data_IF_093816597766
#
_entry.id   IF_093816597766
#
_cell.length_a   1.000
_cell.length_b   1.000
_cell.length_c   1.000
_cell.angle_alpha   90.00
_cell.angle_beta   90.00
_cell.angle_gamma   90.00
#
_symmetry.space_group_name_H-M   'P 1'
#
loop_
_entity.id
_entity.type
_entity.pdbx_description
1 polymer ?
#
# COMPACT_ATOMS: atom_id res chain seq x y z
N UNK A 1 -13.65 -15.59 14.48
CA UNK A 1 -12.39 -14.61 14.20
C UNK A 1 -13.19 -13.46 13.81
N UNK A 2 -12.64 -12.33 14.01
CA UNK A 2 -13.29 -11.19 14.62
C UNK A 2 -13.26 -10.85 12.95
N UNK A 3 -14.18 -10.39 12.08
CA UNK A 3 -14.36 -9.99 10.89
C UNK A 3 -14.14 -8.61 11.21
N UNK A 4 -13.26 -7.70 11.00
CA UNK A 4 -12.53 -6.23 10.88
C UNK A 4 -13.56 -5.64 9.49
N UNK A 5 -14.93 -5.69 9.11
CA UNK A 5 -15.52 -5.54 7.88
C UNK A 5 -15.36 -4.43 7.35
N UNK A 6 -14.49 -3.26 8.09
CA UNK A 6 -15.20 -1.78 7.38
C UNK A 6 -13.85 -0.93 7.19
N UNK A 7 -12.34 -1.61 7.28
CA UNK A 7 -11.49 -0.36 6.93
C UNK A 7 -11.32 -0.30 5.43
N UNK A 8 -12.10 0.53 5.07
CA UNK A 8 -11.57 1.17 3.04
C UNK A 8 -10.51 1.85 3.79
N UNK A 9 -9.42 1.65 2.19
CA UNK A 9 -8.68 2.88 2.18
C UNK A 9 -8.80 3.11 0.81
N UNK A 10 -8.57 4.81 1.13
CA UNK A 10 -7.99 5.35 -0.47
C UNK A 10 -6.75 5.22 -0.57
N UNK A 11 -6.56 4.80 -1.78
CA UNK A 11 -5.42 4.86 -2.74
C UNK A 11 -4.41 6.03 -2.42
N UNK A 12 -2.90 5.46 -1.78
CA UNK A 12 -2.20 6.77 -1.19
C UNK A 12 -1.38 7.94 -2.21
N UNK A 13 -1.41 7.25 -3.53
CA UNK A 13 -0.53 8.08 -4.56
C UNK A 13 -1.40 8.27 -5.77
N UNK A 14 -2.84 9.17 -5.37
CA UNK A 14 -3.89 9.59 -6.52
C UNK A 14 -3.38 9.45 -7.97
N UNK A 15 -1.84 9.50 -8.00
CA UNK A 15 -1.68 9.58 -9.79
C UNK A 15 -0.75 8.34 -10.12
N UNK A 16 -0.01 7.38 -9.24
CA UNK A 16 0.60 6.39 -9.61
C UNK A 16 -0.13 4.63 -8.76
N UNK A 17 -0.34 3.74 -9.88
CA UNK A 17 -0.67 2.69 -9.17
C UNK A 17 0.14 1.29 -9.03
N UNK A 18 1.29 1.37 -9.71
CA UNK A 18 2.03 0.80 -9.39
C UNK A 18 2.71 0.31 -7.68
N UNK A 19 2.93 -1.44 -7.70
CA UNK A 19 3.37 -1.69 -6.33
C UNK A 19 4.75 -2.05 -6.78
N UNK A 20 5.88 -1.82 -6.16
CA UNK A 20 7.18 -2.34 -6.33
C UNK A 20 7.53 -2.94 -5.76
N UNK A 21 7.38 -3.34 -4.13
CA UNK A 21 7.21 -4.62 -3.28
C UNK A 21 6.00 -4.74 -2.13
N UNK A 22 5.68 -5.92 -2.12
CA UNK A 22 4.49 -6.27 -1.46
C UNK A 22 4.71 -6.25 -0.30
N UNK A 23 3.67 -6.59 0.66
CA UNK A 23 3.93 -6.80 1.90
C UNK A 23 4.39 -8.67 2.32
N UNK A 24 5.16 -8.64 3.36
CA UNK A 24 5.89 -9.68 3.74
C UNK A 24 6.87 -10.09 2.26
N UNK A 25 7.34 -9.79 1.77
CA UNK A 25 8.13 -9.92 0.20
C UNK A 25 9.45 -10.14 1.03
N UNK A 26 10.54 -10.84 0.11
CA UNK A 26 11.80 -10.97 0.54
C UNK A 26 11.74 -11.51 2.65
N UNK A 27 11.29 -12.05 2.85
CA UNK A 27 11.52 -12.75 4.40
C UNK A 27 13.31 -12.65 5.05
N UNK A 28 14.14 -13.42 3.71
CA UNK A 28 15.21 -13.49 3.92
C UNK A 28 16.30 -12.41 4.25
N UNK A 29 15.70 -11.52 3.11
CA UNK A 29 16.57 -10.60 3.26
C UNK A 29 15.99 -9.37 4.61
N UNK A 30 14.97 -9.35 5.25
CA UNK A 30 14.30 -8.82 6.37
C UNK A 30 14.66 -8.99 7.47
N UNK A 31 15.07 -10.61 7.11
CA UNK A 31 15.38 -11.06 8.67
C UNK A 31 17.02 -10.83 9.53
N UNK A 32 18.01 -9.77 8.38
CA UNK A 32 18.65 -9.20 9.18
C UNK A 32 18.36 -8.18 9.67
N UNK A 33 17.60 -7.69 9.63
CA UNK A 33 17.01 -6.59 10.43
C UNK A 33 15.89 -6.68 11.62
N UNK A 34 15.90 -8.12 12.12
CA UNK A 34 14.98 -9.14 12.74
C UNK A 34 13.24 -8.80 12.19
N UNK A 35 13.14 -8.92 11.27
CA UNK A 35 11.40 -8.47 10.62
C UNK A 35 11.46 -9.60 10.20
N UNK A 36 10.93 -10.76 10.60
CA UNK A 36 11.05 -11.94 10.21
C UNK A 36 9.72 -12.34 9.05
N UNK A 37 8.77 -11.29 9.28
CA UNK A 37 7.69 -11.34 8.30
C UNK A 37 8.12 -10.79 6.55
N UNK A 38 9.37 -10.18 6.59
CA UNK A 38 9.51 -9.92 5.06
C UNK A 38 9.04 -8.42 5.38
N UNK A 39 8.74 -7.71 4.18
CA UNK A 39 8.53 -6.30 3.48
C UNK A 39 7.54 -6.08 4.55
N UNK A 40 7.47 -4.87 5.57
CA UNK A 40 6.62 -4.63 6.55
C UNK A 40 5.52 -3.79 5.94
N UNK A 41 5.29 -3.42 4.83
CA UNK A 41 4.46 -2.85 4.27
C UNK A 41 4.19 -2.79 2.66
N UNK A 42 3.62 -1.70 1.88
CA UNK A 42 3.36 -1.96 0.64
C UNK A 42 4.33 -0.95 0.10
N UNK A 43 5.31 -0.82 -0.86
CA UNK A 43 6.11 -0.16 -1.70
C UNK A 43 5.38 0.01 -2.85
N UNK A 44 5.23 1.89 -3.29
CA UNK A 44 4.17 2.79 -4.48
C UNK A 44 5.35 3.50 -4.89
N UNK A 45 5.46 2.97 -6.12
CA UNK A 45 6.55 3.61 -7.33
C UNK A 45 5.32 5.35 -6.76
N UNK A 46 6.46 6.26 -7.11
CA UNK A 46 6.30 7.57 -7.05
C UNK A 46 6.08 7.78 -8.68
N UNK A 47 5.73 8.74 -8.95
CA UNK A 47 4.64 9.12 -10.37
C UNK A 47 5.87 10.34 -10.89
N UNK A 48 6.37 9.80 -12.39
CA UNK A 48 7.83 10.16 -12.85
C UNK A 48 7.91 11.68 -14.21
N UNK A 49 6.39 11.35 -14.72
CA UNK A 49 6.18 12.20 -15.79
C UNK A 49 5.17 13.36 -14.62
N UNK A 50 5.86 14.41 -15.05
CA UNK A 50 5.25 15.63 -14.40
C UNK A 50 6.20 16.15 -13.24
N UNK A 51 6.78 14.79 -12.53
CA UNK A 51 7.97 14.95 -11.49
C UNK A 51 9.09 14.44 -11.54
N UNK A 52 9.99 15.05 -11.77
CA UNK A 52 11.20 14.79 -12.24
C UNK A 52 11.63 13.77 -11.37
N UNK A 53 12.56 12.53 -11.29
CA UNK A 53 12.31 11.83 -10.18
C UNK A 53 11.73 10.96 -9.49
N UNK A 54 10.56 11.84 -9.76
CA UNK A 54 9.19 11.02 -8.93
C UNK A 54 9.31 11.75 -7.71
N UNK A 55 10.59 12.60 -7.08
CA UNK A 55 10.37 13.15 -5.68
C UNK A 55 9.17 14.73 -6.22
N UNK A 56 8.48 14.68 -4.88
CA UNK A 56 7.12 15.23 -5.11
C UNK A 56 5.86 15.21 -5.39
N UNK A 57 6.02 14.02 -5.45
CA UNK A 57 4.44 13.44 -6.43
C UNK A 57 3.67 13.80 -5.02
N UNK A 58 2.52 14.17 -4.81
CA UNK A 58 1.20 14.06 -3.99
C UNK A 58 0.74 12.85 -3.18
N UNK A 59 1.22 13.01 -1.97
CA UNK A 59 0.69 11.95 -0.85
C UNK A 59 -0.44 12.24 -0.42
N UNK A 60 -2.00 11.34 -0.64
CA UNK A 60 -3.11 11.79 0.36
C UNK A 60 -3.03 11.14 1.23
N UNK A 61 -3.72 11.19 2.26
CA UNK A 61 -4.24 9.96 3.66
C UNK A 61 -5.18 8.90 2.87
N UNK A 62 -4.98 7.48 3.39
CA UNK A 62 -5.68 6.77 2.70
C UNK A 62 -6.93 6.85 3.39
N UNK A 63 -7.10 7.50 5.03
CA UNK A 63 -8.10 7.39 5.39
C UNK A 63 -8.23 8.17 6.53
N UNK A 64 -9.13 9.17 6.48
CA UNK A 64 -9.31 10.31 7.80
C UNK A 64 -8.73 9.65 9.31
N UNK A 65 -8.45 10.57 9.91
CA UNK A 65 -7.44 10.29 11.28
C UNK A 65 -6.74 11.59 12.08
N UNK A 66 -6.48 11.52 12.92
CA UNK A 66 -5.76 12.30 13.28
C UNK A 66 -4.03 11.87 13.04
N UNK A 67 -3.32 12.96 13.11
CA UNK A 67 -1.82 12.96 12.87
C UNK A 67 -1.06 12.61 13.93
N UNK A 68 -0.22 11.60 14.50
CA UNK A 68 0.74 11.22 15.27
C UNK A 68 1.94 11.78 15.48
N UNK A 69 2.49 11.24 14.17
CA UNK A 69 3.75 11.83 13.76
C UNK A 69 3.67 12.30 12.31
N UNK A 70 4.99 13.29 12.70
CA UNK A 70 5.05 14.21 11.31
C UNK A 70 6.65 14.55 11.22
N UNK A 71 7.59 13.96 10.43
CA UNK A 71 8.75 14.74 10.04
C UNK A 71 9.72 13.19 10.17
N UNK A 72 11.05 13.67 10.60
CA UNK A 72 12.01 12.46 10.96
C UNK A 72 11.52 11.58 11.85
N UNK A 73 12.18 10.47 11.94
CA UNK A 73 11.44 9.41 12.63
C UNK A 73 12.33 8.71 13.08
N UNK A 74 12.10 8.69 14.32
CA UNK A 74 13.13 8.32 15.39
C UNK A 74 13.03 6.84 16.04
N UNK A 75 13.63 5.94 16.81
CA UNK A 75 13.27 5.10 17.84
C UNK A 75 13.20 5.76 18.54
N UNK A 76 12.27 5.74 20.54
CA UNK A 76 12.24 6.41 21.21
C UNK A 76 13.43 6.26 22.57
N UNK A 77 14.93 5.75 21.72
CA UNK A 77 16.72 5.63 21.92
C UNK A 77 17.01 6.83 21.18
N UNK A 78 16.14 7.33 20.06
CA UNK A 78 16.65 8.92 19.60
C UNK A 78 17.89 7.98 18.11
N UNK A 79 17.90 7.08 18.35
CA UNK A 79 18.15 6.15 16.89
C UNK A 79 17.57 6.39 15.43
N UNK A 80 18.04 7.01 14.40
CA UNK A 80 17.05 6.92 13.02
C UNK A 80 16.71 5.71 12.80
N UNK A 81 15.51 5.53 12.63
CA UNK A 81 14.66 5.17 11.85
C UNK A 81 15.18 4.61 10.37
N UNK A 82 14.76 3.47 9.59
CA UNK A 82 15.05 3.29 8.22
C UNK A 82 13.87 4.13 7.07
N UNK A 83 12.56 4.66 7.98
CA UNK A 83 11.55 4.98 7.33
C UNK A 83 12.18 6.98 6.60
N UNK A 84 12.92 7.54 7.34
CA UNK A 84 13.81 8.70 6.94
C UNK A 84 12.51 9.72 7.85
N UNK A 85 11.96 10.63 6.64
CA UNK A 85 11.07 11.10 6.60
C UNK A 85 9.25 10.80 6.99
N UNK A 86 8.59 11.08 8.11
CA UNK A 86 7.40 10.27 8.17
C UNK A 86 6.17 10.62 8.85
N UNK A 87 4.93 10.22 8.07
CA UNK A 87 3.87 10.93 8.63
C UNK A 87 2.78 9.64 8.95
N UNK A 88 2.56 9.43 10.58
CA UNK A 88 1.77 8.44 11.04
C UNK A 88 0.21 8.98 11.73
N UNK A 89 -0.89 8.46 11.11
CA UNK A 89 -2.12 8.55 10.96
C UNK A 89 -2.36 7.72 11.84
N UNK A 90 -3.46 8.19 13.23
CA UNK A 90 -4.19 7.41 13.90
C UNK A 90 -5.89 7.54 13.38
N UNK A 91 -6.66 6.16 13.00
CA UNK A 91 -7.73 6.44 12.82
C UNK A 91 -8.71 6.24 14.07
N UNK A 92 -9.69 6.48 14.10
CA UNK A 92 -11.07 6.50 15.09
C UNK A 92 -11.31 5.03 15.28
N UNK A 93 -11.17 3.71 14.78
CA UNK A 93 -10.95 2.29 15.08
C UNK A 93 -9.65 2.04 15.59
N UNK A 94 -8.84 2.60 15.62
CA UNK A 94 -7.72 2.24 16.49
C UNK A 94 -6.71 1.62 15.59
N UNK A 95 -6.84 1.72 13.73
CA UNK A 95 -5.80 1.68 13.28
C UNK A 95 -5.09 2.58 13.15
N UNK A 96 -3.70 2.67 12.23
CA UNK A 96 -2.96 3.67 11.87
C UNK A 96 -2.29 3.22 10.60
N UNK A 97 -1.84 4.21 10.11
CA UNK A 97 -1.45 4.08 8.55
C UNK A 97 -0.36 4.80 8.75
N UNK A 98 1.15 4.43 8.42
CA UNK A 98 2.13 4.68 8.35
C UNK A 98 2.36 5.79 6.72
N UNK A 99 3.07 6.59 6.18
CA UNK A 99 3.65 6.85 4.56
C UNK A 99 5.63 7.44 4.96
N UNK A 100 6.14 6.56 4.36
CA UNK A 100 7.64 7.24 4.89
C UNK A 100 7.90 7.51 3.26
N UNK A 101 9.70 7.82 3.66
CA UNK A 101 10.29 7.91 3.07
C UNK A 101 9.85 9.60 2.16
N UNK A 102 9.20 10.29 2.66
CA UNK A 102 8.62 11.49 2.12
C UNK A 102 9.94 12.79 2.13
N UNK A 103 9.60 13.72 1.13
CA UNK A 103 10.61 14.36 0.81
C UNK A 103 10.15 15.53 1.61
N UNK A 104 8.71 15.88 2.01
CA UNK A 104 8.46 17.05 2.28
C UNK A 104 6.49 16.58 3.38
N UNK A 105 6.61 17.08 4.65
CA UNK A 105 5.57 16.99 4.69
C UNK A 105 4.71 18.32 4.91
N UNK A 106 3.10 17.48 4.59
CA UNK A 106 2.38 19.11 4.59
C UNK A 106 0.86 19.09 5.66
N UNK A 107 1.20 18.70 7.07
CA UNK A 107 0.70 18.56 8.06
C UNK A 107 1.30 18.37 9.48
N UNK A 108 0.64 18.94 10.57
CA UNK A 108 1.38 18.53 11.86
C UNK A 108 0.69 17.71 13.21
N UNK A 109 1.43 17.26 13.63
CA UNK A 109 0.81 16.56 14.42
C UNK A 109 0.03 16.99 15.21
N UNK A 110 -1.29 16.17 15.33
CA UNK A 110 -2.16 16.54 16.21
C UNK A 110 -3.36 17.12 15.45
N UNK A 111 -3.04 17.56 14.12
CA UNK A 111 -3.74 17.79 13.38
C UNK A 111 -5.12 16.44 12.83
N UNK A 112 -6.20 16.71 12.38
CA UNK A 112 -7.14 16.38 11.98
C UNK A 112 -7.03 16.12 10.37
N UNK A 113 -6.91 14.96 9.55
CA UNK A 113 -7.16 15.20 8.01
C UNK A 113 -8.37 13.81 7.65
N UNK A 114 -9.01 14.50 6.45
CA UNK A 114 -10.07 13.37 5.84
C UNK A 114 -8.78 12.82 4.70
N UNK A 115 -10.04 11.83 4.96
CA UNK A 115 -9.56 10.61 3.15
C UNK A 115 -9.40 11.56 2.01
N UNK A 116 -8.32 11.35 1.24
CA UNK A 116 -7.98 12.00 -0.05
C UNK A 116 -7.07 13.56 0.37
N UNK A 117 -7.18 14.03 1.72
CA UNK A 117 -6.47 14.87 2.02
C UNK A 117 -4.84 15.10 1.60
N UNK A 118 -4.33 16.18 1.01
CA UNK A 118 -2.89 15.56 0.25
C UNK A 118 -1.72 16.16 1.96
N UNK A 119 -1.37 14.89 2.09
CA UNK A 119 -0.32 15.46 3.28
C UNK A 119 0.87 15.41 3.23
N UNK A 120 1.14 15.07 2.34
CA UNK A 120 2.73 15.18 2.26
C UNK A 120 3.28 14.83 0.34
N UNK A 121 4.53 14.94 0.72
CA UNK A 121 5.03 14.51 -0.94
C UNK A 121 6.37 13.64 -0.69
N UNK A 122 6.20 13.01 -2.07
CA UNK A 122 6.91 11.35 -2.09
C UNK A 122 8.52 11.94 -2.44
N UNK A 123 9.07 10.78 -1.91
CA UNK A 123 10.35 11.46 -1.79
C UNK A 123 11.62 10.08 -2.06
N UNK A 124 12.51 10.35 -1.83
CA UNK A 124 13.56 8.74 -0.85
C UNK A 124 14.64 9.47 0.48
N UNK A 125 13.63 9.45 1.17
CA UNK A 125 14.45 10.31 2.71
C UNK A 125 14.75 8.75 3.42
N UNK A 126 15.56 8.24 4.15
CA UNK A 126 16.06 7.51 5.02
C UNK A 126 16.54 6.16 4.14
N UNK A 127 16.08 4.99 4.77
CA UNK A 127 16.79 3.26 3.63
C UNK A 127 15.87 3.64 2.31
N UNK A 128 16.14 4.00 1.67
CA UNK A 128 15.59 3.90 0.36
C UNK A 128 16.19 4.11 -0.59
N UNK A 129 16.28 2.82 -1.89
CA UNK A 129 16.99 2.49 -2.77
C UNK A 129 16.35 3.34 -4.05
N UNK A 130 15.46 4.31 -4.11
CA UNK A 130 15.05 5.03 -5.24
C UNK A 130 13.45 5.79 -4.59
N UNK A 131 12.99 6.49 -5.21
CA UNK A 131 11.82 7.45 -4.97
C UNK A 131 10.79 6.54 -5.32
N UNK A 132 10.02 6.16 -4.00
CA UNK A 132 9.06 5.37 -3.85
C UNK A 132 8.07 6.25 -2.13
N UNK A 133 6.76 5.56 -2.16
CA UNK A 133 6.00 5.84 -0.89
C UNK A 133 6.25 4.27 -0.24
N UNK A 134 7.08 4.04 1.43
CA UNK A 134 6.43 3.08 2.06
C UNK A 134 5.30 2.94 2.78
N UNK A 135 4.34 2.74 2.83
CA UNK A 135 2.85 2.70 3.24
C UNK A 135 2.46 1.40 3.98
N UNK A 136 2.47 1.14 5.29
CA UNK A 136 1.96 0.26 5.91
C UNK A 136 0.65 1.04 6.93
N UNK A 137 0.20 -0.88 7.40
CA UNK A 137 -1.73 -0.61 8.06
C UNK A 137 -1.12 -1.28 9.12
N UNK A 138 -1.47 -0.72 10.52
CA UNK A 138 -1.60 -1.39 11.23
C UNK A 138 -3.00 -1.41 12.43
N UNK A 139 -3.51 -2.68 12.50
CA UNK A 139 -4.76 -3.04 13.10
C UNK A 139 -4.52 -3.54 14.14
N UNK A 140 -5.19 -3.11 15.30
CA UNK A 140 -5.28 -3.81 16.77
C UNK A 140 -5.91 -5.19 16.39
N UNK A 141 -5.72 -5.90 17.45
CA UNK A 141 -5.02 -6.13 18.75
C UNK A 141 -3.14 -5.67 18.21
N UNK A 142 -2.42 -5.23 18.68
CA UNK A 142 -1.09 -5.09 18.57
C UNK A 142 -0.34 -6.07 19.08
N UNK A 143 -0.62 -7.16 18.83
CA UNK A 143 0.23 -8.36 19.71
C UNK A 143 1.42 -9.07 18.80
N UNK A 144 2.55 -9.55 19.33
CA UNK A 144 3.73 -9.91 19.19
C UNK A 144 3.10 -11.00 17.72
N UNK A 145 2.29 -11.93 18.82
CA UNK A 145 2.04 -12.87 17.29
C UNK A 145 0.87 -12.51 16.29
N UNK A 146 0.46 -11.36 16.52
CA UNK A 146 -0.11 -10.49 15.28
C UNK A 146 0.89 -9.54 14.85
N UNK A 147 2.27 -9.90 14.52
CA UNK A 147 3.28 -8.93 13.75
C UNK A 147 3.13 -7.22 13.98
N UNK A 148 2.82 -7.37 15.62
CA UNK A 148 2.47 -5.96 15.86
C UNK A 148 1.10 -5.38 15.81
N UNK A 149 0.30 -6.10 14.56
CA UNK A 149 -0.94 -5.68 14.27
C UNK A 149 -0.60 -5.04 12.21
N UNK A 150 0.45 -5.47 11.95
CA UNK A 150 0.82 -5.38 10.76
C UNK A 150 0.07 -6.52 9.84
N UNK A 151 -0.67 -5.44 8.69
CA UNK A 151 -1.71 -6.20 7.77
C UNK A 151 -0.73 -6.01 6.60
N UNK A 152 -1.49 -6.57 5.53
CA UNK A 152 -1.52 -6.37 3.95
C UNK A 152 -2.43 -5.14 3.87
N UNK A 153 -1.77 -4.26 3.32
CA UNK A 153 -2.73 -2.57 2.68
C UNK A 153 -3.83 -3.21 1.82
N UNK A 154 -3.15 -4.03 0.70
CA UNK A 154 -3.97 -3.75 -0.09
C UNK A 154 -5.10 -4.82 -0.45
N UNK A 155 -5.15 -5.53 0.59
CA UNK A 155 -6.68 -6.39 0.94
C UNK A 155 -8.09 -5.10 1.51
N UNK A 156 -7.09 -4.11 1.99
CA UNK A 156 -8.14 -2.73 1.98
C UNK A 156 -8.22 -1.69 1.42
N UNK A 157 -7.24 -1.85 -0.01
CA UNK A 157 -7.53 -0.71 -0.85
C UNK A 157 -8.68 -0.92 -1.90
N UNK A 158 -9.82 -0.29 -2.12
CA UNK A 158 -10.74 -0.63 -2.69
C UNK A 158 -10.63 -0.44 -4.42
N UNK A 159 -9.30 -0.17 -4.75
CA UNK A 159 -9.12 -0.69 -6.00
C UNK A 159 -7.54 -0.65 -6.35
N UNK A 160 -7.27 -1.94 -6.28
CA UNK A 160 -5.56 -2.54 -6.58
C UNK A 160 -5.85 -3.12 -8.17
N UNK A 161 -5.73 -2.19 -8.63
CA UNK A 161 -5.55 -2.94 -10.45
C UNK A 161 -3.90 -3.44 -10.42
N UNK A 162 -3.49 -4.61 -9.61
CA UNK A 162 -2.48 -5.56 -10.34
C UNK A 162 -2.58 -5.58 -11.86
N UNK A 163 -1.38 -5.54 -12.61
CA UNK A 163 -1.12 -5.46 -14.02
C UNK A 163 -2.32 -5.85 -14.77
N UNK A 164 -3.31 -4.40 -14.78
CA UNK A 164 -4.26 -4.05 -15.86
C UNK A 164 -5.19 -4.78 -16.06
N UNK A 165 -5.77 -5.77 -14.95
CA UNK A 165 -6.94 -6.39 -14.91
C UNK A 165 -7.71 -5.99 -14.07
N UNK A 166 -8.93 -5.26 -13.72
CA UNK A 166 -9.81 -5.14 -12.43
C UNK A 166 -10.47 -6.51 -12.27
N UNK A 167 -10.17 -6.46 -10.99
CA UNK A 167 -11.53 -7.46 -10.25
C UNK A 167 -12.03 -6.72 -9.47
N UNK A 168 -13.25 -6.88 -9.07
CA UNK A 168 -14.05 -6.79 -8.24
C UNK A 168 -14.30 -7.58 -7.34
N UNK A 169 -14.15 -7.32 -6.27
CA UNK A 169 -14.61 -8.28 -4.61
C UNK A 169 -15.22 -9.21 -5.42
N UNK A 170 -14.55 -10.75 -5.34
CA UNK A 170 -15.57 -11.27 -5.80
C UNK A 170 -15.83 -12.61 -3.55
N UNK A 171 -16.83 -12.05 -3.48
CA UNK A 171 -17.43 -12.65 -2.59
C UNK A 171 -17.67 -14.69 -2.54
N UNK A 172 -17.43 -15.01 -1.48
CA UNK A 172 -16.80 -16.25 -2.01
C UNK A 172 -18.52 -17.38 -1.71
N UNK A 173 -18.21 -17.58 -3.66
CA UNK A 173 -19.34 -18.44 -4.00
C UNK A 173 -19.09 -19.93 -3.21
N UNK A 174 -20.17 -20.63 -2.87
CA UNK A 174 -19.90 -22.22 -2.56
C UNK A 174 -19.38 -23.04 -3.65
N UNK A 175 -18.48 -24.36 -3.13
CA UNK A 175 -18.19 -24.82 -4.29
C UNK A 175 -19.38 -25.69 -5.00
N UNK A 176 -19.79 -25.19 -6.18
CA UNK A 176 -20.74 -26.24 -6.96
C UNK A 176 -19.77 -27.46 -7.60
N UNK A 177 -20.06 -28.29 -6.87
CA UNK A 177 -19.60 -29.79 -7.66
C UNK A 177 -20.60 -30.35 -8.91
N UNK A 178 -19.86 -30.17 -10.00
CA UNK A 178 -20.55 -30.98 -11.40
C UNK A 178 -19.44 -31.62 -12.16
N UNK A 179 -19.15 -32.72 -12.37
CA UNK A 179 -19.13 -33.91 -13.34
C UNK A 179 -19.07 -33.66 -14.88
N UNK A 180 -18.63 -34.00 -16.08
CA UNK A 180 -19.20 -34.18 -17.08
C UNK A 180 -18.95 -32.75 -18.28
N UNK A 181 -18.45 -32.97 -19.59
CA UNK A 181 -17.52 -33.80 -20.53
C UNK A 181 -17.24 -33.24 -21.41
N UNK A 182 -16.15 -33.89 -22.01
CA UNK A 182 -15.46 -34.03 -23.45
C UNK A 182 -17.07 -33.28 -24.13
N UNK A 183 -16.59 -32.67 -25.08
CA UNK A 183 -16.76 -32.69 -26.53
C UNK A 183 -16.80 -31.12 -27.50
N UNK A 184 -15.81 -31.18 -28.78
CA UNK A 184 -15.97 -30.39 -29.89
C UNK A 184 -16.14 -29.13 -29.95
N UNK A 185 -15.77 -27.72 -30.18
CA UNK A 185 -15.73 -26.81 -31.41
C UNK A 185 -14.25 -25.88 -31.90
N UNK A 186 -14.00 -26.56 -33.26
CA UNK A 186 -12.95 -26.30 -33.81
C UNK A 186 -13.02 -24.77 -33.45
N UNK A 187 -11.62 -24.15 -33.97
CA UNK A 187 -11.52 -22.36 -34.20
C UNK A 187 -11.13 -22.26 -35.49
N UNK A 188 -12.23 -21.47 -36.52
CA UNK A 188 -11.57 -21.06 -37.98
C UNK A 188 -11.84 -20.07 -37.85
N UNK A 189 -10.53 -19.27 -38.04
CA UNK A 189 -10.42 -17.68 -38.16
C UNK A 189 -10.91 -17.40 -39.37
N UNK A 190 -11.19 -15.74 -39.70
CA UNK A 190 -11.57 -14.94 -41.05
C UNK A 190 -10.36 -14.47 -41.51
N UNK A 191 -10.35 -14.16 -42.96
CA UNK A 191 -8.93 -13.91 -43.57
C UNK A 191 -8.85 -12.33 -43.39
N UNK A 192 -7.82 -11.66 -43.77
CA UNK A 192 -6.72 -10.82 -44.04
C UNK A 192 -7.79 -9.87 -45.69
N UNK A 193 -8.03 -8.74 -45.32
CA UNK A 193 -7.85 -7.88 -46.62
C UNK A 193 -7.12 -6.92 -46.97
N UNK A 194 -6.46 -6.61 -47.96
CA UNK A 194 -5.29 -5.95 -48.15
C UNK A 194 -5.72 -4.43 -48.85
N UNK A 195 -5.13 -3.10 -48.74
CA UNK A 195 -5.05 -1.88 -49.49
C UNK A 195 -6.34 -1.40 -50.18
N UNK A 196 -5.63 -0.15 -50.89
CA UNK A 196 -4.87 0.61 -51.35
C UNK A 196 -3.85 1.29 -50.95
#
# INVERSE_FOLDING_TARGET
MADIGWVSLVWPIPLCKVITQGFGERPDYYAQFQWKIGHSGLDIRTRTDGYPSGIGTPIVAARGGTVRHAGEHFYPDGRATGYGIAIELRHTDGSRTLYAHLSKVRVQKGESVLAGQHIGDGGQTGNADGPHLHFELWVPPFTEQGVWGRRDPTAYIEEVTFGGVGIRSLEPEEPIHQERSLDDATCTCPPFIPEP
#
